data_IF_275374723613
#
_entry.id   IF_275374723613
#
_cell.length_a   1.000
_cell.length_b   1.000
_cell.length_c   1.000
_cell.angle_alpha   90.00
_cell.angle_beta   90.00
_cell.angle_gamma   90.00
#
_symmetry.space_group_name_H-M   'P 1'
#
loop_
_entity.id
_entity.type
_entity.pdbx_description
1 polymer ?
#
# COMPACT_ATOMS: atom_id res chain seq x y z
N UNK A 1 -29.69 -13.29 -22.02
CA UNK A 1 -29.81 -12.67 -23.00
C UNK A 1 -29.34 -10.89 -22.32
N UNK A 2 -28.38 -9.98 -22.79
CA UNK A 2 -27.53 -8.93 -22.76
C UNK A 2 -28.75 -7.04 -22.83
N UNK A 3 -28.76 -6.86 -21.55
CA UNK A 3 -29.79 -6.17 -22.07
C UNK A 3 -29.06 -4.67 -23.07
N UNK A 4 -30.33 -3.90 -23.67
CA UNK A 4 -29.43 -3.03 -24.88
C UNK A 4 -29.23 -1.84 -23.94
N UNK A 5 -29.80 -1.50 -22.90
CA UNK A 5 -30.02 -0.02 -22.11
C UNK A 5 -30.29 -0.81 -20.14
N UNK A 6 -29.74 0.13 -19.31
CA UNK A 6 -30.50 -0.14 -17.61
C UNK A 6 -31.56 -0.24 -17.94
N UNK A 7 -32.35 -1.46 -17.51
CA UNK A 7 -33.73 -2.18 -17.22
C UNK A 7 -34.11 -2.17 -16.20
N UNK A 8 -33.49 -1.78 -14.83
CA UNK A 8 -33.83 -2.29 -13.37
C UNK A 8 -33.09 -1.22 -12.41
N UNK A 9 -33.46 -0.98 -10.89
CA UNK A 9 -32.66 0.13 -10.35
C UNK A 9 -31.87 -1.17 -9.44
N UNK A 10 -30.71 -0.82 -8.81
CA UNK A 10 -30.20 -2.06 -7.56
C UNK A 10 -30.51 -0.52 -6.85
N UNK A 11 -30.80 -1.09 -5.18
CA UNK A 11 -30.64 -0.27 -4.06
C UNK A 11 -29.91 -0.96 -3.54
N UNK A 12 -28.77 -0.25 -2.72
CA UNK A 12 -27.49 -0.72 -1.89
C UNK A 12 -27.82 0.56 -0.92
N UNK A 13 -27.29 -0.04 0.66
CA UNK A 13 -27.04 1.12 1.73
C UNK A 13 -25.44 1.28 1.55
N UNK A 14 -24.91 2.18 2.25
CA UNK A 14 -23.53 2.33 2.42
C UNK A 14 -23.55 2.11 4.04
N UNK A 15 -22.60 1.29 4.15
CA UNK A 15 -21.81 1.56 5.47
C UNK A 15 -21.65 2.90 6.27
N UNK A 16 -21.21 3.45 5.76
CA UNK A 16 -21.32 4.90 6.68
C UNK A 16 -22.98 5.38 6.64
N UNK A 17 -23.44 5.01 6.37
CA UNK A 17 -25.42 5.48 6.43
C UNK A 17 -25.60 5.21 8.21
N UNK A 18 -24.98 4.72 8.46
CA UNK A 18 -24.95 4.74 10.38
C UNK A 18 -24.31 5.42 11.08
N UNK A 19 -23.54 6.19 10.42
CA UNK A 19 -22.59 7.03 11.09
C UNK A 19 -23.52 8.13 11.81
N UNK A 20 -24.62 8.76 11.21
CA UNK A 20 -25.76 9.86 12.24
C UNK A 20 -26.53 9.26 13.15
N UNK A 21 -26.47 8.04 13.58
CA UNK A 21 -27.44 7.13 13.98
C UNK A 21 -26.06 7.19 15.75
N UNK A 22 -24.94 7.27 15.72
CA UNK A 22 -24.29 7.75 16.94
C UNK A 22 -24.35 8.59 17.44
N UNK A 23 -24.39 8.96 18.96
CA UNK A 23 -24.88 10.06 19.91
C UNK A 23 -23.15 10.74 19.68
N UNK A 24 -21.84 9.83 19.49
CA UNK A 24 -20.60 10.27 19.44
C UNK A 24 -19.70 9.88 18.15
N UNK A 25 -19.10 10.85 17.35
CA UNK A 25 -18.40 10.28 15.99
C UNK A 25 -16.91 10.89 16.13
N UNK A 26 -16.01 9.85 15.89
CA UNK A 26 -15.10 10.78 15.68
C UNK A 26 -13.73 10.67 14.20
N UNK A 27 -13.64 11.37 13.87
CA UNK A 27 -12.86 11.24 12.88
C UNK A 27 -11.40 10.97 12.58
N UNK A 28 -10.97 10.34 12.61
CA UNK A 28 -9.48 9.48 12.58
C UNK A 28 -8.50 9.73 11.00
N UNK A 29 -8.26 11.21 10.82
CA UNK A 29 -7.63 11.55 9.73
C UNK A 29 -6.53 10.86 9.20
N UNK A 30 -5.99 9.71 8.16
CA UNK A 30 -4.84 8.80 7.89
C UNK A 30 -4.06 10.02 7.73
N UNK A 31 -2.87 9.37 8.31
CA UNK A 31 -1.83 10.82 7.63
C UNK A 31 -1.30 10.88 5.92
N UNK A 32 -1.03 10.12 5.49
CA UNK A 32 -0.55 9.95 4.43
C UNK A 32 -0.94 8.73 3.45
N UNK A 33 -1.12 9.06 2.34
CA UNK A 33 -1.96 8.09 1.23
C UNK A 33 -1.00 7.13 0.79
N UNK A 34 -0.14 7.31 0.79
CA UNK A 34 1.45 6.36 0.58
C UNK A 34 1.55 5.12 1.49
N UNK A 35 1.03 5.46 2.69
CA UNK A 35 1.35 5.02 3.72
C UNK A 35 0.06 3.70 3.54
N UNK A 36 -1.02 4.31 3.72
CA UNK A 36 -2.28 3.65 4.05
C UNK A 36 -3.35 3.54 2.96
N UNK A 37 -3.34 4.02 2.18
CA UNK A 37 -4.48 3.50 0.89
C UNK A 37 -4.17 3.62 -0.59
N UNK A 38 -3.96 2.47 -1.10
CA UNK A 38 -3.85 1.89 -2.31
C UNK A 38 -4.98 0.96 -3.21
N UNK A 39 -6.12 1.04 -3.23
CA UNK A 39 -6.94 0.56 -3.73
C UNK A 39 -7.16 -0.10 -5.18
N UNK A 40 -7.63 -1.14 -5.30
CA UNK A 40 -7.70 -1.95 -6.49
C UNK A 40 -9.48 -1.51 -6.96
N UNK A 41 -9.07 -1.57 -8.23
CA UNK A 41 -10.63 -0.51 -8.60
C UNK A 41 -10.77 -1.41 -10.10
N UNK A 42 -9.57 -1.20 -11.03
CA UNK A 42 -9.90 -1.12 -11.81
C UNK A 42 -8.75 -2.55 -12.75
N UNK A 43 -8.70 -2.57 -13.84
CA UNK A 43 -8.10 -3.69 -14.40
C UNK A 43 -6.54 -3.43 -14.62
N UNK A 44 -6.52 -2.29 -15.01
CA UNK A 44 -4.86 -1.61 -15.10
C UNK A 44 -4.90 0.11 -15.24
N UNK A 45 -3.85 0.52 -15.15
CA UNK A 45 -3.81 1.97 -14.76
C UNK A 45 -4.13 2.56 -13.39
N UNK A 46 -4.99 3.82 -13.28
CA UNK A 46 -5.55 4.12 -11.94
C UNK A 46 -5.80 3.25 -11.05
N UNK A 47 -5.71 3.38 -9.89
CA UNK A 47 -6.18 2.03 -8.98
C UNK A 47 -6.27 1.00 -9.65
N UNK A 48 -4.83 -0.03 -10.09
CA UNK A 48 -5.07 -1.05 -10.01
C UNK A 48 -4.33 -2.34 -9.46
N UNK A 49 -3.94 -3.30 -10.21
CA UNK A 49 -2.77 -3.86 -9.07
C UNK A 49 -1.23 -3.58 -9.36
N UNK A 50 -1.16 -2.84 -10.35
CA UNK A 50 0.03 -2.47 -10.64
C UNK A 50 0.53 -1.75 -10.14
N UNK A 51 -0.62 -0.44 -9.65
CA UNK A 51 -0.36 0.43 -9.25
C UNK A 51 -0.51 0.00 -7.27
N UNK A 52 -1.11 -1.26 -6.95
CA UNK A 52 -0.74 -1.42 -5.75
C UNK A 52 0.29 -1.46 -5.43
N UNK A 53 0.94 -2.43 -6.43
CA UNK A 53 2.41 -3.29 -6.15
C UNK A 53 3.59 -2.22 -6.11
N UNK A 54 3.34 -1.28 -6.81
CA UNK A 54 4.04 -0.23 -7.14
C UNK A 54 4.14 0.91 -5.60
N UNK A 55 3.18 1.13 -5.05
CA UNK A 55 2.97 1.71 -3.97
C UNK A 55 3.68 1.02 -2.93
N UNK A 56 3.11 -0.40 -2.52
CA UNK A 56 3.79 -1.42 -1.46
C UNK A 56 4.91 -1.68 -1.35
N UNK A 57 5.65 -1.25 -2.92
CA UNK A 57 7.35 -1.47 -3.07
C UNK A 57 7.75 -0.15 -2.73
N UNK A 58 7.48 1.15 -3.10
CA UNK A 58 7.53 2.22 -2.43
C UNK A 58 7.79 2.39 -1.15
N UNK A 59 6.61 2.07 -0.53
CA UNK A 59 6.22 2.10 0.70
C UNK A 59 7.40 1.16 1.79
N UNK A 60 7.45 0.13 1.33
CA UNK A 60 8.61 -0.35 1.74
C UNK A 60 10.26 -0.18 1.81
N UNK A 61 10.62 0.21 0.74
CA UNK A 61 11.81 1.31 0.35
C UNK A 61 12.02 2.29 1.49
N UNK A 62 10.98 3.35 1.63
CA UNK A 62 10.81 4.01 2.38
C UNK A 62 11.07 3.94 3.81
N UNK A 63 10.72 2.62 4.43
CA UNK A 63 10.94 2.41 5.86
C UNK A 63 11.93 1.39 5.93
N UNK A 64 12.73 1.06 4.89
CA UNK A 64 14.14 0.61 5.23
C UNK A 64 14.94 1.63 5.00
N UNK A 65 14.76 3.20 4.18
CA UNK A 65 15.79 4.19 3.93
C UNK A 65 15.63 4.77 5.16
N UNK A 66 14.36 5.06 5.67
CA UNK A 66 14.06 5.67 7.21
C UNK A 66 14.78 4.86 8.61
N UNK A 67 15.39 3.41 8.04
CA UNK A 67 16.16 2.95 9.04
C UNK A 67 17.82 3.03 8.61
N UNK A 68 18.34 3.67 8.05
CA UNK A 68 19.44 4.05 7.15
C UNK A 68 19.97 2.97 6.22
N UNK A 69 19.09 1.88 5.66
CA UNK A 69 19.03 1.29 4.75
C UNK A 69 19.50 1.50 3.12
N UNK A 70 20.64 0.96 2.16
CA UNK A 70 20.57 1.97 0.93
C UNK A 70 19.44 1.10 0.24
N UNK A 71 18.41 1.71 -0.42
CA UNK A 71 17.98 1.21 -1.12
C UNK A 71 18.14 1.51 -2.59
N UNK A 72 18.43 0.49 -3.72
CA UNK A 72 18.99 0.79 -4.82
C UNK A 72 17.37 2.03 -5.89
N UNK A 73 17.75 2.59 -6.44
CA UNK A 73 16.73 3.50 -6.91
C UNK A 73 17.50 3.68 -8.92
N UNK A 74 16.71 3.90 -9.79
CA UNK A 74 16.59 4.15 -10.40
C UNK A 74 16.74 5.67 -10.91
N UNK A 75 17.77 6.12 -12.18
CA UNK A 75 17.52 7.27 -12.43
C UNK A 75 16.72 8.50 -12.59
N UNK A 76 15.28 7.88 -12.50
CA UNK A 76 14.10 8.62 -12.66
C UNK A 76 13.74 8.53 -10.70
N UNK A 77 14.39 8.09 -9.79
CA UNK A 77 14.11 8.40 -8.67
C UNK A 77 13.28 6.94 -8.13
N UNK A 78 12.64 5.99 -9.23
CA UNK A 78 11.30 4.70 -8.56
C UNK A 78 12.89 3.95 -8.03
N UNK A 79 12.33 2.89 -7.68
CA UNK A 79 12.88 1.74 -6.42
C UNK A 79 13.76 0.61 -7.90
N UNK A 80 14.83 0.32 -7.69
CA UNK A 80 15.36 -0.52 -8.64
C UNK A 80 15.29 -1.66 -8.75
N UNK A 81 14.01 -2.11 -7.39
CA UNK A 81 14.25 -3.77 -6.55
C UNK A 81 12.61 -4.19 -6.77
N UNK A 82 12.43 -5.40 -6.13
CA UNK A 82 11.32 -5.21 -5.69
C UNK A 82 11.16 -5.77 -4.37
N UNK A 83 11.17 -5.10 -3.15
CA UNK A 83 11.06 -5.06 -1.76
C UNK A 83 9.65 -5.70 -1.53
N UNK A 84 9.52 -6.85 -0.53
CA UNK A 84 7.77 -6.98 0.53
C UNK A 84 8.69 -7.28 1.66
N UNK A 85 8.09 -6.69 2.27
CA UNK A 85 7.91 -6.82 3.62
C UNK A 85 6.62 -7.42 4.59
N UNK A 86 7.15 -8.93 4.97
CA UNK A 86 5.46 -9.06 5.65
C UNK A 86 5.36 -8.55 6.42
N UNK A 87 3.88 -8.86 7.09
CA UNK A 87 3.02 -7.88 8.31
C UNK A 87 3.88 -9.02 9.88
N UNK A 88 4.40 -9.70 9.57
CA UNK A 88 5.16 -10.58 10.70
C UNK A 88 7.18 -10.16 10.76
N UNK A 89 7.45 -9.34 9.85
CA UNK A 89 8.41 -9.24 10.06
C UNK A 89 8.15 -7.45 10.47
N UNK A 90 7.27 -6.82 9.75
CA UNK A 90 7.51 -5.69 10.37
C UNK A 90 6.09 -4.67 10.20
N UNK A 91 5.44 -3.87 10.94
CA UNK A 91 3.87 -3.36 11.01
C UNK A 91 3.77 -1.74 10.67
N UNK A 92 5.45 -1.20 11.40
CA UNK A 92 5.84 -0.02 10.80
C UNK A 92 7.19 0.11 10.65
N UNK A 93 7.80 1.48 10.35
CA UNK A 93 9.20 1.65 9.47
C UNK A 93 10.31 1.58 11.49
N UNK A 94 9.37 1.61 12.36
CA UNK A 94 10.15 1.61 13.62
C UNK A 94 10.61 -0.29 13.97
N UNK A 95 9.75 -0.81 14.00
CA UNK A 95 10.30 -2.78 13.74
C UNK A 95 11.43 -2.70 12.80
N UNK A 96 11.61 -2.13 11.79
CA UNK A 96 12.56 -2.39 11.12
C UNK A 96 14.07 -2.01 11.63
N UNK A 97 14.13 -0.57 12.53
CA UNK A 97 15.18 -0.56 13.20
C UNK A 97 15.92 -1.84 14.31
N UNK A 98 14.98 -2.13 14.69
CA UNK A 98 15.23 -3.29 15.92
C UNK A 98 16.17 -4.74 14.94
N UNK A 99 15.50 -4.91 13.73
CA UNK A 99 15.91 -5.95 12.75
C UNK A 99 16.91 -6.04 11.90
N UNK A 100 17.60 -4.38 11.77
CA UNK A 100 18.69 -4.33 10.53
C UNK A 100 19.53 -5.20 10.46
N UNK A 101 20.49 -6.39 11.42
CA UNK A 101 20.90 -7.50 11.28
C UNK A 101 20.40 -8.70 10.71
N UNK A 102 19.14 -8.61 10.30
CA UNK A 102 18.23 -9.68 9.08
C UNK A 102 17.98 -8.92 8.06
N UNK A 103 18.69 -7.93 7.59
CA UNK A 103 18.01 -6.97 6.60
C UNK A 103 19.57 -7.03 5.83
N UNK A 104 19.83 -7.73 4.42
CA UNK A 104 20.45 -8.16 3.47
C UNK A 104 20.72 -7.13 2.95
N UNK A 105 22.30 -7.00 2.34
CA UNK A 105 22.30 -5.33 1.18
C UNK A 105 21.41 -5.87 0.11
N UNK A 106 21.23 -4.75 -0.76
CA UNK A 106 19.71 -4.78 -1.08
C UNK A 106 20.75 -4.16 -2.74
N UNK A 107 20.57 -4.61 -3.90
CA UNK A 107 21.38 -4.72 -5.14
C UNK A 107 20.15 -4.36 -6.30
N UNK A 108 20.54 -3.81 -7.17
CA UNK A 108 19.40 -3.52 -8.25
C UNK A 108 18.64 -4.24 -9.06
N UNK A 109 18.32 -4.27 -9.23
CA UNK A 109 16.96 -5.85 -9.53
C UNK A 109 16.80 -6.70 -8.81
N UNK A 110 17.61 -6.65 -7.64
CA UNK A 110 17.20 -7.77 -6.66
C UNK A 110 15.13 -7.90 -6.07
N UNK A 111 14.64 -9.39 -5.83
CA UNK A 111 13.76 -9.27 -5.32
C UNK A 111 13.75 -9.76 -4.03
N UNK A 112 13.61 -9.15 -2.79
CA UNK A 112 13.51 -8.87 -1.31
C UNK A 112 12.59 -9.43 -0.74
N UNK A 113 12.12 -10.18 0.30
CA UNK A 113 11.25 -10.80 0.99
C UNK A 113 11.97 -10.93 2.37
N UNK A 114 11.12 -9.72 3.24
CA UNK A 114 10.96 -10.10 4.41
C UNK A 114 10.33 -10.75 5.58
N UNK A 115 10.05 -11.71 6.29
CA UNK A 115 9.68 -12.51 6.87
C UNK A 115 10.07 -12.84 8.01
#
# INVERSE_FOLDING_TARGET
>A
MEPAGPNGIKLESFVFDALPLTSKSIILQTVVRSEEFSPIKNATGVDSVETAKQMMIDRAAGWLESAGVTVPRKPDGSVDCIIEIAPGFAMGPDDIKAKLNQIPEIKPKDKLYLA
#
